data_IF_011153799250
#
_entry.id   IF_011153799250
#
_cell.length_a   1.000
_cell.length_b   1.000
_cell.length_c   1.000
_cell.angle_alpha   90.00
_cell.angle_beta   90.00
_cell.angle_gamma   90.00
#
_symmetry.space_group_name_H-M   'P 1'
#
loop_
_entity.id
_entity.type
_entity.pdbx_description
1 polymer ?
#
# COMPACT_ATOMS: atom_id res chain seq x y z
N UNK A 1 -4.49 19.41 -21.58
CA UNK A 1 -5.32 18.49 -20.98
C UNK A 1 -4.42 17.56 -20.51
N UNK A 2 -3.64 17.09 -19.20
CA UNK A 2 -3.33 16.93 -18.16
C UNK A 2 -3.17 16.57 -16.73
N UNK A 3 -4.64 16.10 -16.82
CA UNK A 3 -4.87 15.96 -15.07
C UNK A 3 -3.73 14.76 -14.65
N UNK A 4 -2.51 15.34 -14.31
CA UNK A 4 -1.70 14.44 -13.47
C UNK A 4 -2.75 14.37 -12.00
N UNK A 5 -2.99 12.89 -12.07
CA UNK A 5 -3.54 12.35 -10.72
C UNK A 5 -2.10 12.69 -9.50
N UNK A 6 -2.38 13.87 -9.22
CA UNK A 6 -1.65 14.53 -7.81
C UNK A 6 -2.06 13.28 -6.78
N UNK A 7 -2.45 12.04 -6.88
CA UNK A 7 -2.39 10.96 -5.63
C UNK A 7 -1.71 11.31 -4.64
N UNK A 8 -1.92 11.66 -3.41
CA UNK A 8 -0.96 12.14 -2.27
C UNK A 8 -0.34 10.42 -2.22
N UNK A 9 1.05 11.12 -2.12
CA UNK A 9 1.74 9.84 -1.38
C UNK A 9 2.72 10.01 -0.11
N UNK A 10 2.00 8.90 0.94
CA UNK A 10 2.33 8.70 2.19
C UNK A 10 3.60 7.55 2.43
N UNK A 11 4.21 7.57 3.22
CA UNK A 11 4.80 6.65 4.00
C UNK A 11 3.96 5.53 4.17
N UNK A 12 4.21 4.31 4.62
CA UNK A 12 3.12 3.40 5.90
C UNK A 12 4.39 3.31 6.54
N UNK A 13 3.55 3.64 8.06
CA UNK A 13 4.08 3.09 9.25
C UNK A 13 4.58 1.69 9.34
N UNK A 14 4.10 0.84 9.14
CA UNK A 14 4.28 0.09 9.33
C UNK A 14 5.53 -0.81 8.57
N UNK A 15 5.36 -0.49 7.27
CA UNK A 15 6.44 -1.11 6.03
C UNK A 15 7.37 -0.30 5.34
N UNK A 16 7.29 0.96 5.72
CA UNK A 16 8.00 2.13 5.16
C UNK A 16 8.12 2.31 3.57
N UNK A 17 6.74 1.82 3.12
CA UNK A 17 6.35 1.39 1.72
C UNK A 17 5.82 2.89 1.44
N UNK A 18 6.09 3.11 -0.08
CA UNK A 18 5.65 4.44 -0.17
C UNK A 18 4.22 4.01 -0.89
N UNK A 19 2.80 4.65 -0.98
CA UNK A 19 1.90 4.99 -1.51
C UNK A 19 0.92 5.54 -1.60
N UNK A 20 -0.19 5.59 -2.33
CA UNK A 20 -1.46 6.52 -2.76
C UNK A 20 -2.16 6.68 -1.34
N UNK A 21 -2.45 7.70 -0.93
CA UNK A 21 -3.21 7.69 0.51
C UNK A 21 -4.66 7.62 -0.11
N UNK A 22 -4.69 7.95 -0.89
CA UNK A 22 -6.34 7.51 -1.60
C UNK A 22 -6.62 6.04 -1.84
N UNK A 23 -6.14 5.43 -1.64
CA UNK A 23 -6.09 4.24 -2.32
C UNK A 23 -6.07 3.15 -0.89
N UNK A 24 -5.78 3.84 -0.13
CA UNK A 24 -5.61 2.95 1.67
C UNK A 24 -7.27 3.53 2.12
N UNK A 25 -8.14 2.36 2.92
CA UNK A 25 -8.74 2.82 3.85
C UNK A 25 -8.26 3.50 5.57
N UNK A 26 -6.77 3.61 5.97
CA UNK A 26 -6.29 3.90 6.60
C UNK A 26 -4.94 4.97 6.53
N UNK A 27 -4.88 5.90 6.88
CA UNK A 27 -4.38 7.25 6.57
C UNK A 27 -2.92 6.96 6.53
N UNK A 28 -2.25 6.37 7.48
CA UNK A 28 -0.73 5.76 7.94
C UNK A 28 -0.85 4.71 7.55
N UNK A 29 -1.69 3.54 6.64
CA UNK A 29 -0.81 2.56 6.22
C UNK A 29 -0.97 2.03 5.11
N UNK A 30 -0.69 1.29 3.87
CA UNK A 30 -0.39 1.43 2.66
C UNK A 30 -1.62 0.52 2.63
N UNK A 31 -2.46 -0.28 1.59
CA UNK A 31 -3.77 -1.28 1.19
C UNK A 31 -3.20 -2.15 1.69
N UNK A 32 -1.74 -3.28 1.39
CA UNK A 32 -1.45 -4.10 1.79
C UNK A 32 -1.36 -4.40 3.82
N UNK A 33 -0.71 -3.63 4.24
CA UNK A 33 -0.28 -3.54 5.70
C UNK A 33 -2.20 -3.11 6.57
N UNK A 34 -2.76 -2.32 6.06
CA UNK A 34 -4.35 -2.50 5.93
C UNK A 34 -5.09 -3.50 6.01
N UNK A 35 -4.82 -4.56 4.53
CA UNK A 35 -5.73 -5.75 4.42
C UNK A 35 -5.19 -6.32 5.81
N UNK A 36 -4.37 -7.06 5.70
CA UNK A 36 -3.18 -7.76 6.71
C UNK A 36 -3.63 -7.60 8.67
N UNK A 37 -3.45 -6.55 9.15
CA UNK A 37 -3.82 -5.94 9.97
C UNK A 37 -4.71 -6.23 10.50
N UNK A 38 -6.04 -5.75 9.46
CA UNK A 38 -7.50 -5.33 10.13
C UNK A 38 -8.35 -5.77 9.09
N UNK A 39 -7.88 -6.45 7.88
CA UNK A 39 -9.02 -7.29 7.09
C UNK A 39 -9.57 -5.95 6.04
N UNK A 40 -8.99 -4.92 5.97
CA UNK A 40 -9.77 -3.97 4.77
C UNK A 40 -9.47 -4.74 3.34
N UNK A 41 -10.13 -4.42 2.55
CA UNK A 41 -10.05 -4.77 0.99
C UNK A 41 -8.65 -4.41 0.47
N UNK A 42 -7.99 -5.38 0.25
CA UNK A 42 -6.37 -5.37 -0.31
C UNK A 42 -6.49 -4.65 -1.97
N UNK A 43 -5.63 -3.69 -2.49
CA UNK A 43 -5.51 -3.76 -3.41
C UNK A 43 -5.10 -4.86 -4.30
N UNK A 44 -6.02 -4.69 -5.53
CA UNK A 44 -5.33 -5.51 -6.69
C UNK A 44 -3.91 -5.17 -7.32
N UNK A 45 -2.76 -5.55 -6.66
CA UNK A 45 -1.32 -5.20 -6.77
C UNK A 45 -0.84 -5.53 -8.43
N UNK A 46 -0.42 -4.39 -9.26
CA UNK A 46 -0.42 -4.24 -10.45
C UNK A 46 0.88 -3.54 -10.63
N UNK A 47 2.45 -4.31 -10.36
CA UNK A 47 3.76 -3.80 -10.11
C UNK A 47 4.09 -3.28 -11.65
N UNK A 48 4.37 -2.15 -12.15
CA UNK A 48 5.09 -1.54 -13.25
C UNK A 48 6.10 -1.25 -12.59
N UNK A 49 7.14 -1.28 -13.18
CA UNK A 49 8.84 -0.72 -12.55
C UNK A 49 8.98 -0.90 -10.88
N UNK A 50 8.68 -2.19 -10.30
CA UNK A 50 8.94 -2.36 -9.33
C UNK A 50 8.27 -2.09 -8.05
N UNK A 51 7.06 -0.84 -8.49
CA UNK A 51 6.00 -0.44 -7.71
C UNK A 51 4.50 -0.93 -8.11
N UNK A 52 3.82 -0.68 -7.59
CA UNK A 52 2.37 -0.99 -7.67
C UNK A 52 1.67 0.22 -8.78
N UNK A 53 1.18 0.63 -9.63
CA UNK A 53 0.89 1.56 -10.53
C UNK A 53 -0.47 2.26 -9.75
N UNK A 54 -1.24 1.07 -9.26
CA UNK A 54 -2.35 1.46 -8.59
C UNK A 54 -2.57 2.29 -7.25
N UNK A 55 -1.36 1.10 -6.38
CA UNK A 55 -1.41 2.03 -4.83
C UNK A 55 0.27 2.36 -4.74
N UNK A 56 1.03 2.53 -5.53
CA UNK A 56 2.13 3.09 -4.70
C UNK A 56 2.80 2.31 -4.56
N UNK A 57 2.72 0.66 -3.83
CA UNK A 57 2.92 0.28 -2.80
C UNK A 57 4.38 -0.84 -3.28
N UNK A 58 5.94 -0.77 -3.33
CA UNK A 58 6.74 -1.26 -3.92
C UNK A 58 7.08 -2.55 -3.30
N UNK A 59 6.07 -3.20 -2.95
CA UNK A 59 5.62 -5.24 -2.45
C UNK A 59 6.62 -5.17 -1.07
N UNK A 60 6.78 -4.41 -0.25
CA UNK A 60 7.84 -3.93 0.77
C UNK A 60 6.18 -4.51 2.04
N UNK A 61 6.60 -5.35 2.76
CA UNK A 61 5.67 -5.76 3.96
C UNK A 61 6.82 -5.72 5.19
N UNK A 62 6.21 -5.42 6.94
CA UNK A 62 6.73 -5.39 8.07
C UNK A 62 7.15 -7.18 8.26
N UNK A 63 8.02 -6.90 9.24
CA UNK A 63 8.24 -8.42 9.62
C UNK A 63 6.99 -8.93 10.16
N UNK A 64 6.11 -7.92 10.82
CA UNK A 64 5.15 -8.05 11.37
C UNK A 64 3.88 -8.85 10.88
N UNK A 65 3.54 -8.17 9.65
CA UNK A 65 2.50 -8.42 8.62
C UNK A 65 2.93 -9.10 7.78
N UNK A 66 3.98 -9.74 7.93
CA UNK A 66 5.01 -11.19 7.15
C UNK A 66 4.23 -12.89 8.19
N UNK A 67 4.68 -11.99 9.65
CA UNK A 67 4.05 -12.95 10.16
C UNK A 67 2.63 -13.60 10.38
N UNK A 68 1.74 -12.54 9.95
CA UNK A 68 0.44 -13.14 10.36
C UNK A 68 -0.32 -13.03 8.68
N UNK A 69 0.89 -13.04 7.75
CA UNK A 69 0.48 -13.99 6.45
C UNK A 69 0.69 -15.75 6.33
N UNK A 70 1.39 -15.99 7.66
CA UNK A 70 2.36 -17.16 7.22
C UNK A 70 1.44 -18.74 8.29
N UNK A 71 0.24 -18.22 8.98
CA UNK A 71 -1.01 -18.81 9.59
C UNK A 71 -1.47 -20.23 8.57
#
# INVERSE_FOLDING_TARGET
MDNTLNKEKKICDECQSLYFAATSKIDNLCPDCSHNIYGYTNCNHQFVNEVCSKCGWNGQSSKFVKTLMNE
#
